data_IF_407537866159
#
_entry.id   IF_407537866159
#
_cell.length_a   1.000
_cell.length_b   1.000
_cell.length_c   1.000
_cell.angle_alpha   90.00
_cell.angle_beta   90.00
_cell.angle_gamma   90.00
#
_symmetry.space_group_name_H-M   'P 1'
#
loop_
_entity.id
_entity.type
_entity.pdbx_description
1 polymer ?
#
# COMPACT_ATOMS: atom_id res chain seq x y z
N UNK A 1 -18.53 2.65 -1.65
CA UNK A 1 -17.24 1.83 -1.42
C UNK A 1 -16.00 2.32 -2.16
N UNK A 2 -14.80 2.26 -1.53
CA UNK A 2 -13.95 3.30 -2.28
C UNK A 2 -13.15 2.41 -3.25
N UNK A 3 -12.29 2.53 -4.00
CA UNK A 3 -11.31 1.70 -4.94
C UNK A 3 -10.55 1.14 -4.26
N UNK A 4 -9.78 0.07 -4.08
CA UNK A 4 -8.96 -0.81 -3.31
C UNK A 4 -7.63 -0.44 -4.56
N UNK A 5 -6.43 -0.64 -4.08
CA UNK A 5 -4.85 -1.06 -4.85
C UNK A 5 -4.51 -2.30 -4.95
N UNK A 6 -4.53 -2.81 -5.50
CA UNK A 6 -3.87 -4.45 -5.12
C UNK A 6 -2.18 -4.26 -5.39
N UNK A 7 -2.11 -5.02 -5.03
CA UNK A 7 -0.03 -4.69 -4.72
C UNK A 7 0.09 -6.38 -5.12
N UNK A 8 0.54 -6.50 -6.45
CA UNK A 8 1.04 -7.85 -7.48
C UNK A 8 2.19 -7.96 -6.85
N UNK A 9 2.81 -9.60 -6.36
CA UNK A 9 4.03 -9.91 -6.59
C UNK A 9 4.79 -10.69 -7.80
N UNK A 10 5.83 -10.51 -7.64
CA UNK A 10 6.60 -11.27 -9.05
C UNK A 10 6.77 -11.01 -10.56
N UNK A 11 7.21 -11.84 -10.87
CA UNK A 11 7.98 -11.72 -12.36
C UNK A 11 6.94 -11.50 -13.63
N UNK A 12 5.60 -11.77 -13.53
CA UNK A 12 4.76 -11.99 -14.08
C UNK A 12 3.47 -11.22 -14.14
N UNK A 13 3.38 -9.76 -13.75
CA UNK A 13 2.21 -8.99 -12.93
C UNK A 13 0.98 -9.27 -14.01
N UNK A 14 1.07 -9.64 -15.03
CA UNK A 14 0.28 -9.81 -16.29
C UNK A 14 -0.69 -11.21 -15.44
N UNK A 15 0.10 -12.20 -15.05
CA UNK A 15 -0.42 -13.26 -15.01
C UNK A 15 -1.15 -12.87 -13.68
N UNK A 16 -0.22 -12.68 -12.73
CA UNK A 16 -1.21 -11.82 -11.20
C UNK A 16 -2.41 -11.53 -11.21
N UNK A 17 -2.63 -10.52 -12.60
CA UNK A 17 -3.20 -9.65 -12.49
C UNK A 17 -4.70 -10.72 -13.16
N UNK A 18 -4.28 -11.50 -14.03
CA UNK A 18 -5.44 -12.58 -14.82
C UNK A 18 -6.05 -13.59 -13.35
N UNK A 19 -4.79 -13.83 -12.52
CA UNK A 19 -5.21 -14.70 -11.47
C UNK A 19 -6.13 -14.08 -10.52
N UNK A 20 -5.80 -12.61 -10.10
CA UNK A 20 -6.65 -11.68 -9.15
C UNK A 20 -7.90 -11.62 -9.53
N UNK A 21 -8.13 -11.19 -11.53
CA UNK A 21 -9.47 -11.14 -11.96
C UNK A 21 -10.49 -12.13 -11.85
N UNK A 22 -9.62 -13.47 -12.17
CA UNK A 22 -10.64 -14.80 -11.72
C UNK A 22 -10.98 -15.24 -10.57
N UNK A 23 -10.04 -14.47 -9.13
CA UNK A 23 -10.72 -14.62 -7.76
C UNK A 23 -12.05 -13.62 -7.72
N UNK A 24 -11.87 -12.54 -8.48
CA UNK A 24 -13.10 -11.53 -8.48
C UNK A 24 -13.20 -10.95 -9.72
N UNK A 25 -14.25 -12.11 -9.89
CA UNK A 25 -14.91 -12.50 -11.17
C UNK A 25 -16.02 -11.00 -11.64
N UNK A 26 -16.73 -10.47 -10.92
CA UNK A 26 -17.40 -9.45 -10.10
C UNK A 26 -16.57 -8.12 -10.40
N UNK A 27 -15.58 -7.56 -10.05
CA UNK A 27 -14.75 -6.88 -9.65
C UNK A 27 -14.25 -5.72 -11.23
N UNK A 28 -13.93 -4.86 -11.39
CA UNK A 28 -13.39 -4.06 -12.55
C UNK A 28 -12.19 -4.23 -11.93
N UNK A 29 -11.18 -4.44 -12.67
CA UNK A 29 -9.29 -4.07 -12.55
C UNK A 29 -9.06 -3.22 -13.81
N UNK A 30 -8.43 -2.46 -13.08
CA UNK A 30 -7.66 -1.14 -13.79
C UNK A 30 -6.71 -0.89 -13.91
N UNK A 31 -5.30 -0.77 -14.83
CA UNK A 31 -3.88 -0.42 -14.88
C UNK A 31 -3.51 0.65 -13.49
N UNK A 32 -2.83 0.74 -13.36
CA UNK A 32 -2.03 2.09 -12.25
C UNK A 32 -0.88 1.84 -13.21
N UNK A 33 -0.43 3.56 -12.24
CA UNK A 33 1.16 3.83 -12.90
C UNK A 33 2.46 2.50 -13.26
N UNK A 34 1.77 1.65 -12.12
CA UNK A 34 3.32 0.67 -12.24
C UNK A 34 2.13 -1.06 -12.42
N UNK A 35 3.11 -1.74 -13.21
CA UNK A 35 2.32 -2.88 -13.91
C UNK A 35 1.95 -4.04 -12.86
N UNK A 36 2.66 -3.70 -11.58
CA UNK A 36 2.30 -4.29 -10.50
C UNK A 36 1.50 -3.69 -9.27
N UNK A 37 0.56 -2.75 -9.59
CA UNK A 37 -0.29 -2.14 -9.05
C UNK A 37 -1.70 -2.62 -9.77
N UNK A 38 -2.79 -2.48 -9.60
CA UNK A 38 -3.72 -2.67 -10.14
C UNK A 38 -5.36 -1.99 -9.16
N UNK A 39 -6.05 -1.06 -9.85
CA UNK A 39 -7.10 -0.47 -9.14
C UNK A 39 -8.06 -1.94 -9.00
N UNK A 40 -8.77 -1.73 -8.09
CA UNK A 40 -9.99 -3.26 -7.87
C UNK A 40 -11.20 -2.01 -7.39
N UNK A 41 -12.29 -2.13 -8.42
CA UNK A 41 -13.53 -1.51 -7.82
C UNK A 41 -14.49 -2.47 -8.02
N UNK A 42 -15.66 -2.86 -6.84
CA UNK A 42 -16.51 -3.60 -7.17
C UNK A 42 -16.64 -4.75 -6.17
N UNK A 43 -15.25 -4.91 -4.98
CA UNK A 43 -14.78 -5.99 -4.41
C UNK A 43 -15.68 -5.70 -2.80
N UNK A 44 -15.42 -7.10 -2.20
CA UNK A 44 -16.07 -6.91 -0.68
C UNK A 44 -15.34 -7.14 0.02
N UNK A 45 -14.86 -6.86 1.03
CA UNK A 45 -14.28 -7.38 2.36
C UNK A 45 -13.83 -8.87 2.41
N UNK A 46 -14.64 -9.65 2.16
CA UNK A 46 -14.75 -10.98 2.40
C UNK A 46 -13.95 -11.32 1.15
N UNK A 47 -14.34 -10.89 -0.06
CA UNK A 47 -13.96 -11.13 -1.18
C UNK A 47 -12.30 -11.04 -1.59
N UNK A 48 -11.98 -10.07 -0.41
CA UNK A 48 -10.78 -9.62 -1.00
C UNK A 48 -9.65 -10.45 0.10
N UNK A 49 -10.56 -10.98 1.17
CA UNK A 49 -10.03 -11.85 2.26
C UNK A 49 -9.43 -13.32 1.61
N UNK A 50 -10.56 -13.81 1.00
CA UNK A 50 -10.25 -15.08 0.37
C UNK A 50 -9.12 -14.99 -1.24
N UNK A 51 -9.04 -13.87 -1.86
CA UNK A 51 -8.29 -14.00 -2.66
C UNK A 51 -7.16 -13.50 -1.89
N UNK A 52 -6.88 -13.10 -0.96
CA UNK A 52 -5.63 -13.12 -0.40
C UNK A 52 -4.82 -14.32 0.25
N UNK A 53 -6.03 -14.99 0.40
CA UNK A 53 -5.64 -16.62 0.57
C UNK A 53 -4.99 -17.48 -0.22
N UNK A 54 -6.08 -17.34 -1.35
CA UNK A 54 -6.17 -17.98 -2.65
C UNK A 54 -5.11 -18.09 -3.54
N UNK A 55 -4.70 -16.34 -3.68
CA UNK A 55 -3.76 -16.03 -5.10
C UNK A 55 -1.90 -15.73 -4.54
N UNK A 56 -1.27 -16.99 -5.53
CA UNK A 56 -0.07 -16.76 -5.44
C UNK A 56 0.41 -15.56 -5.95
N UNK A 57 -0.09 -14.71 -6.65
CA UNK A 57 0.61 -13.13 -7.40
C UNK A 57 0.09 -12.06 -6.44
N UNK A 58 -1.09 -11.89 -5.53
CA UNK A 58 -0.99 -11.38 -4.65
C UNK A 58 -0.39 -10.84 -3.50
N UNK A 59 -0.03 -9.65 -3.11
CA UNK A 59 0.78 -9.28 -2.08
C UNK A 59 -0.16 -8.74 -0.70
N UNK A 60 -0.78 -7.47 -1.34
CA UNK A 60 -1.97 -6.93 -0.24
C UNK A 60 -2.74 -6.26 -0.87
N UNK A 61 -3.64 -5.89 -0.47
CA UNK A 61 -4.93 -4.59 -1.02
C UNK A 61 -4.59 -3.53 -0.25
N UNK A 62 -4.20 -2.32 -0.49
CA UNK A 62 -4.46 -0.52 -0.01
C UNK A 62 -5.63 -0.04 -0.56
N UNK A 63 -5.76 0.25 0.81
CA UNK A 63 -7.38 0.77 1.12
C UNK A 63 -6.88 2.50 1.00
N UNK A 64 -7.52 2.95 -0.01
CA UNK A 64 -7.38 4.49 -0.48
C UNK A 64 -5.75 5.34 0.07
N UNK A 65 -5.59 6.16 -0.96
CA UNK A 65 -4.72 7.36 -0.28
C UNK A 65 -3.56 6.49 -1.13
N UNK A 66 -3.14 6.46 -2.15
CA UNK A 66 -1.78 6.22 -2.92
C UNK A 66 -1.41 7.65 -3.13
N UNK A 67 -1.00 8.19 -2.06
CA UNK A 67 0.44 9.20 -2.01
C UNK A 67 1.50 8.67 -2.94
N UNK A 68 0.87 9.63 -4.40
CA UNK A 68 2.50 9.26 -4.99
C UNK A 68 3.14 10.35 -5.10
N UNK A 69 4.54 10.64 -4.58
CA UNK A 69 5.50 11.35 -4.81
C UNK A 69 6.23 11.14 -5.80
N UNK A 70 6.25 11.41 -6.83
CA UNK A 70 7.02 10.71 -8.14
C UNK A 70 8.06 12.33 -8.14
N UNK A 71 7.79 13.19 -7.44
CA UNK A 71 8.68 14.24 -7.29
C UNK A 71 9.50 14.74 -6.39
N UNK A 72 9.46 13.72 -5.54
CA UNK A 72 10.65 13.54 -4.10
C UNK A 72 11.63 13.67 -4.57
N UNK A 73 11.88 14.82 -4.17
CA UNK A 73 13.49 15.01 -4.61
C UNK A 73 14.74 14.39 -3.44
N UNK A 74 14.33 13.90 -1.86
CA UNK A 74 14.55 13.67 -1.55
C UNK A 74 13.66 13.02 -0.11
N UNK A 75 14.55 12.37 0.89
CA UNK A 75 13.59 11.87 1.97
C UNK A 75 12.55 12.59 2.99
N UNK A 76 13.24 13.85 3.16
CA UNK A 76 13.00 14.73 3.84
C UNK A 76 11.71 15.56 3.37
N UNK A 77 11.62 15.59 1.68
CA UNK A 77 10.16 16.15 0.67
C UNK A 77 9.31 15.27 1.21
N UNK A 78 9.28 13.96 1.13
CA UNK A 78 8.59 12.62 0.89
C UNK A 78 8.16 12.74 2.67
N UNK A 79 8.76 12.78 3.43
CA UNK A 79 8.63 12.52 4.96
C UNK A 79 7.17 13.65 4.81
N UNK A 80 7.41 15.32 4.39
CA UNK A 80 6.37 16.07 4.92
C UNK A 80 5.42 16.07 3.83
N UNK A 81 5.46 15.49 2.41
CA UNK A 81 4.50 15.07 1.96
C UNK A 81 3.35 14.11 3.08
N UNK A 82 4.19 12.70 3.04
CA UNK A 82 3.55 12.02 4.04
C UNK A 82 2.79 12.72 5.41
N UNK A 83 3.23 13.43 6.16
CA UNK A 83 3.20 14.31 7.39
C UNK A 83 1.53 15.40 6.79
N UNK A 84 1.65 15.80 5.39
CA UNK A 84 0.44 16.64 5.21
C UNK A 84 -0.23 15.75 4.81
N UNK A 85 -0.26 14.62 3.82
CA UNK A 85 -1.68 13.53 3.91
C UNK A 85 -1.98 12.92 5.78
N UNK A 86 -1.60 12.85 6.51
CA UNK A 86 -1.39 12.38 7.33
C UNK A 86 -2.53 13.22 8.42
N UNK A 87 -2.30 14.75 8.31
CA UNK A 87 -3.22 15.88 9.08
C UNK A 87 -4.36 15.89 8.21
N UNK A 88 -4.66 15.22 7.19
CA UNK A 88 -5.70 15.71 6.14
C UNK A 88 -6.78 14.38 6.53
N UNK A 89 -5.98 13.06 6.77
CA UNK A 89 -6.51 11.52 6.90
C UNK A 89 -5.88 11.09 8.19
N UNK A 90 -6.30 11.71 9.32
CA UNK A 90 -6.09 11.42 10.76
C UNK A 90 -5.99 9.51 11.00
N UNK A 91 -4.90 9.02 11.15
CA UNK A 91 -5.95 7.76 11.62
C UNK A 91 -5.95 7.20 13.29
N UNK A 92 -7.13 6.72 13.29
CA UNK A 92 -7.56 6.49 14.47
C UNK A 92 -7.06 4.74 14.98
N UNK A 93 -6.68 4.24 16.38
CA UNK A 93 -5.99 3.12 16.69
C UNK A 93 -4.34 2.80 16.49
N UNK A 94 -4.57 1.58 16.77
CA UNK A 94 -3.23 1.65 16.02
C UNK A 94 -2.45 1.16 15.11
N UNK A 95 -1.16 1.42 14.62
CA UNK A 95 -0.69 1.24 13.46
C UNK A 95 1.06 0.49 13.29
N UNK A 96 0.78 -0.22 12.47
CA UNK A 96 2.35 -0.65 11.64
C UNK A 96 3.08 0.33 10.68
N UNK A 97 4.14 0.84 10.22
CA UNK A 97 4.40 0.75 8.79
C UNK A 97 4.98 -0.33 8.20
N UNK A 98 4.66 -0.25 6.81
CA UNK A 98 6.00 -1.85 6.25
C UNK A 98 5.80 -1.54 5.15
N UNK A 99 7.46 -1.06 4.66
CA UNK A 99 7.64 -0.57 3.29
C UNK A 99 8.23 -2.02 2.51
N UNK A 100 7.96 -2.02 1.39
CA UNK A 100 8.78 -2.47 0.37
C UNK A 100 9.23 -1.94 -1.09
N UNK A 101 9.83 -2.55 -2.08
CA UNK A 101 9.89 -1.89 -2.64
C UNK A 101 9.78 -2.63 -4.29
N UNK A 102 9.01 -2.05 -5.01
CA UNK A 102 8.79 -2.63 -5.97
C UNK A 102 9.21 -1.72 -7.08
N UNK A 103 10.21 -3.33 -8.24
CA UNK A 103 11.18 -2.53 -9.01
C UNK A 103 12.49 -2.32 -8.29
N UNK A 104 13.36 -1.68 -9.40
CA UNK A 104 14.33 -1.29 -8.80
C UNK A 104 15.04 -0.86 -8.12
N UNK A 105 16.55 -0.21 -7.21
CA UNK A 105 16.62 0.58 -6.39
C UNK A 105 16.43 1.68 -6.75
N UNK A 106 16.02 2.89 -5.62
CA UNK A 106 16.55 3.79 -5.95
C UNK A 106 17.97 4.43 -5.28
N UNK A 107 18.72 5.00 -5.85
CA UNK A 107 20.13 5.54 -5.22
C UNK A 107 19.54 6.64 -4.28
N UNK A 108 20.46 6.68 -3.04
CA UNK A 108 20.29 7.42 -1.62
C UNK A 108 19.18 7.38 -0.99
N UNK A 109 17.86 6.01 -1.41
CA UNK A 109 16.69 5.56 -0.43
C UNK A 109 16.65 4.48 -0.05
N UNK A 110 16.59 4.65 1.21
CA UNK A 110 16.12 3.24 2.20
C UNK A 110 15.03 2.87 2.75
N UNK A 111 14.13 2.26 2.28
CA UNK A 111 12.74 1.40 2.84
C UNK A 111 12.54 1.23 4.00
N UNK A 112 13.85 1.30 4.91
CA UNK A 112 14.16 0.62 6.18
C UNK A 112 14.37 2.32 6.80
N UNK A 113 14.99 3.10 6.23
CA UNK A 113 15.02 4.51 7.20
C UNK A 113 13.77 4.83 6.70
N UNK A 114 12.94 5.11 5.74
CA UNK A 114 11.61 5.91 5.34
C UNK A 114 10.63 5.40 6.34
N UNK A 115 10.70 4.04 6.56
CA UNK A 115 9.88 3.55 7.53
C UNK A 115 9.74 3.94 9.21
N UNK A 116 10.86 3.84 9.08
CA UNK A 116 11.15 4.09 10.77
C UNK A 116 11.34 5.21 10.65
N UNK A 117 11.56 6.53 10.07
CA UNK A 117 10.81 7.65 10.07
C UNK A 117 9.41 8.07 10.23
N UNK A 118 8.83 7.39 9.01
CA UNK A 118 7.35 7.24 8.99
C UNK A 118 6.92 7.03 10.73
N UNK A 119 7.32 5.92 10.83
CA UNK A 119 6.91 5.54 12.08
C UNK A 119 6.98 6.06 13.04
N UNK A 120 7.73 7.01 13.38
CA UNK A 120 8.50 8.26 14.45
C UNK A 120 7.63 9.58 14.30
N UNK A 121 7.34 9.85 12.89
CA UNK A 121 6.32 10.79 12.88
C UNK A 121 4.69 10.18 12.98
N UNK A 122 4.53 9.03 13.27
CA UNK A 122 2.85 8.95 13.69
C UNK A 122 3.17 8.75 15.11
N UNK A 123 4.18 7.93 15.59
CA UNK A 123 4.45 8.21 16.89
C UNK A 123 4.59 9.84 17.51
N UNK A 124 4.90 10.94 16.73
CA UNK A 124 4.72 12.14 17.31
C UNK A 124 3.34 12.68 16.97
N UNK A 125 2.92 12.52 16.15
CA UNK A 125 1.19 12.48 15.97
C UNK A 125 0.46 11.92 16.92
N UNK A 126 0.87 11.12 17.89
CA UNK A 126 -0.09 10.78 18.97
C UNK A 126 -0.51 9.14 18.36
N UNK A 127 -0.03 8.40 17.86
CA UNK A 127 -0.52 7.46 17.16
C UNK A 127 0.04 5.83 17.95
N UNK A 128 -0.66 5.13 18.62
CA UNK A 128 0.10 3.90 18.72
C UNK A 128 0.81 2.87 17.66
N UNK A 129 1.74 2.60 18.24
CA UNK A 129 2.45 1.71 17.02
C UNK A 129 2.28 0.42 17.40
N UNK A 130 1.79 -0.64 16.71
CA UNK A 130 1.87 -1.92 16.91
C UNK A 130 2.22 -2.72 15.44
N UNK A 131 3.16 -3.66 16.38
CA UNK A 131 3.90 -3.98 14.91
C UNK A 131 3.11 -5.69 14.61
N UNK A 132 2.33 -6.14 15.87
CA UNK A 132 1.88 -7.38 15.80
C UNK A 132 0.37 -7.47 14.99
N UNK A 133 -0.70 -6.68 16.14
CA UNK A 133 -1.77 -6.81 15.53
C UNK A 133 -2.28 -5.24 15.16
N UNK A 134 -2.01 -4.54 14.83
CA UNK A 134 -2.28 -3.11 14.01
C UNK A 134 -3.75 -2.84 13.94
N UNK A 135 -4.28 -2.27 14.01
CA UNK A 135 -5.86 -1.83 13.47
C UNK A 135 -5.54 -0.88 12.18
N UNK A 136 -4.07 -0.47 11.53
CA UNK A 136 -4.25 0.04 10.50
C UNK A 136 -2.84 -0.45 9.92
N UNK A 137 -2.56 -0.54 8.31
CA UNK A 137 -1.33 -0.77 8.00
C UNK A 137 -0.79 0.23 7.18
N UNK A 138 0.24 1.16 6.86
CA UNK A 138 0.58 1.94 6.42
C UNK A 138 1.91 1.38 5.23
N UNK A 139 1.53 0.95 4.00
CA UNK A 139 2.29 0.52 3.14
C UNK A 139 3.00 1.41 2.04
#
# INVERSE_FOLDING_TARGET
>A
MGDMLACLRGWHPGLARAELQALLPEATLAADTSPRWCRVRGSTAAQRREALELASGLQCFLLNGVVQSTEAADEATWLATMRRYLDEHPVQGSVAVRGWRQGGKLSGWSVSNLSGQLGGLLHDMGCSIDLSEPDHVLA
#
